data_IF_570423859893
#
_entry.id   IF_570423859893
#
_cell.length_a   1.000
_cell.length_b   1.000
_cell.length_c   1.000
_cell.angle_alpha   90.00
_cell.angle_beta   90.00
_cell.angle_gamma   90.00
#
_symmetry.space_group_name_H-M   'P 1'
#
loop_
_entity.id
_entity.type
_entity.pdbx_description
1 polymer ?
#
# COMPACT_ATOMS: atom_id res chain seq x y z
N UNK A 1 -0.81 -2.85 22.22
CA UNK A 1 0.41 -3.55 21.01
C UNK A 1 1.38 -2.72 20.83
N UNK A 2 2.41 -2.87 20.64
CA UNK A 2 3.80 -1.78 19.86
C UNK A 2 3.54 -1.79 18.79
N UNK A 3 2.69 -0.27 18.16
CA UNK A 3 2.59 -0.05 16.88
C UNK A 3 4.40 -0.13 16.14
N UNK A 4 4.04 -0.67 15.34
CA UNK A 4 5.75 -1.27 14.25
C UNK A 4 5.80 0.35 13.59
N UNK A 5 6.18 1.39 13.64
CA UNK A 5 6.33 2.26 12.41
C UNK A 5 6.16 1.54 10.91
N UNK A 6 6.10 2.10 10.10
CA UNK A 6 5.82 1.88 8.72
C UNK A 6 6.73 1.60 8.13
N UNK A 7 7.81 2.84 8.02
CA UNK A 7 9.26 2.90 7.82
C UNK A 7 9.95 1.47 8.28
N UNK A 8 9.58 1.04 9.62
CA UNK A 8 10.52 0.04 10.12
C UNK A 8 10.43 -1.19 9.57
N UNK A 9 8.96 -1.17 8.51
CA UNK A 9 8.58 -2.67 7.87
C UNK A 9 9.16 -2.38 5.85
N UNK A 10 9.43 -1.37 5.58
CA UNK A 10 9.39 -1.20 4.59
C UNK A 10 11.00 -0.81 3.73
N UNK A 11 11.86 -0.05 4.68
CA UNK A 11 13.14 0.16 4.45
C UNK A 11 13.95 -1.40 4.62
N UNK A 12 14.06 -2.19 5.45
CA UNK A 12 14.76 -3.58 5.22
C UNK A 12 14.81 -4.10 3.81
N UNK A 13 13.11 -3.81 2.99
CA UNK A 13 12.85 -4.43 1.90
C UNK A 13 13.44 -3.57 0.73
N UNK A 14 13.65 -2.48 0.75
CA UNK A 14 14.68 -1.59 0.02
C UNK A 14 13.54 -0.80 -0.52
N UNK A 15 12.64 -0.12 0.05
CA UNK A 15 11.44 0.68 -0.06
C UNK A 15 11.76 2.19 0.54
N UNK A 16 11.94 3.07 -0.35
CA UNK A 16 12.06 4.55 1.04
C UNK A 16 10.66 5.60 0.28
N UNK A 17 10.48 6.06 1.75
CA UNK A 17 8.75 6.70 2.12
C UNK A 17 9.33 7.60 1.86
N UNK A 18 8.38 8.73 1.23
CA UNK A 18 8.12 9.74 1.08
C UNK A 18 8.55 11.10 2.24
N UNK A 19 9.22 11.95 2.38
CA UNK A 19 8.95 12.87 3.65
C UNK A 19 8.12 14.10 3.16
N UNK A 20 7.66 14.27 2.07
CA UNK A 20 6.38 15.44 2.03
C UNK A 20 5.41 14.95 0.60
N UNK A 21 4.66 15.73 -0.16
CA UNK A 21 3.78 15.05 -1.03
C UNK A 21 4.34 15.72 -2.72
N UNK A 22 5.97 16.30 -2.21
CA UNK A 22 6.75 16.64 -3.81
C UNK A 22 7.45 15.36 -3.83
N UNK A 23 8.05 14.31 -2.53
CA UNK A 23 8.71 13.48 -3.00
C UNK A 23 8.16 11.85 -3.06
N UNK A 24 8.28 11.06 -4.26
CA UNK A 24 7.90 10.43 -4.74
C UNK A 24 8.47 8.69 -3.75
N UNK A 25 7.26 7.92 -3.29
CA UNK A 25 8.26 6.28 -2.89
C UNK A 25 9.56 5.97 -4.13
N UNK A 26 10.44 5.99 -3.41
CA UNK A 26 11.66 5.38 -4.02
C UNK A 26 12.18 3.73 -3.54
N UNK A 27 12.08 2.91 -4.86
CA UNK A 27 12.26 1.33 -4.85
C UNK A 27 13.80 1.12 -5.20
N UNK A 28 14.43 0.32 -4.49
CA UNK A 28 15.85 0.32 -4.65
C UNK A 28 15.58 -1.66 -5.79
N UNK A 29 14.63 -1.72 -5.98
CA UNK A 29 14.46 -3.10 -7.55
C UNK A 29 13.11 -3.07 -8.03
N UNK A 30 12.78 -4.14 -8.48
CA UNK A 30 11.88 -3.63 -9.77
C UNK A 30 10.94 -4.14 -9.09
N UNK A 31 9.73 -3.36 -9.48
CA UNK A 31 7.97 -3.62 -8.63
C UNK A 31 7.75 -5.33 -8.12
N UNK A 32 8.00 -6.48 -9.30
CA UNK A 32 7.77 -7.48 -8.97
C UNK A 32 8.69 -8.33 -8.11
N UNK A 33 10.59 -7.66 -8.07
CA UNK A 33 11.34 -8.24 -7.18
C UNK A 33 10.59 -7.94 -5.59
N UNK A 34 10.16 -6.56 -5.73
CA UNK A 34 9.54 -6.14 -4.29
C UNK A 34 8.39 -6.58 -3.84
N UNK A 35 7.61 -7.45 -4.06
CA UNK A 35 6.60 -7.95 -4.09
C UNK A 35 7.09 -9.45 -3.71
N UNK A 36 8.21 -9.79 -4.77
CA UNK A 36 8.47 -11.38 -3.84
C UNK A 36 9.47 -10.91 -2.49
N UNK A 37 10.29 -9.76 -2.18
CA UNK A 37 10.53 -9.63 -0.69
C UNK A 37 9.64 -8.72 0.26
N UNK A 38 8.55 -8.72 -0.09
CA UNK A 38 7.31 -8.42 0.55
C UNK A 38 6.67 -9.57 1.22
N UNK A 39 6.25 -10.24 0.57
CA UNK A 39 6.06 -11.81 0.64
C UNK A 39 7.06 -12.58 1.53
N UNK A 40 8.22 -12.01 1.63
CA UNK A 40 9.41 -12.92 1.88
C UNK A 40 9.31 -12.24 3.69
N UNK A 41 9.50 -10.78 3.35
CA UNK A 41 9.39 -10.73 4.94
C UNK A 41 8.38 -10.68 5.64
N UNK A 42 7.23 -11.07 5.09
CA UNK A 42 6.28 -11.05 5.56
C UNK A 42 5.98 -12.72 6.16
N UNK A 43 6.60 -13.81 5.86
CA UNK A 43 6.70 -15.11 5.78
C UNK A 43 7.94 -14.91 6.99
N UNK A 44 8.52 -13.99 6.91
CA UNK A 44 9.95 -14.47 7.95
C UNK A 44 9.28 -13.85 9.50
N UNK A 45 8.50 -13.13 9.53
CA UNK A 45 8.21 -12.28 10.79
C UNK A 45 6.52 -11.92 10.50
N UNK A 46 5.93 -12.98 10.49
CA UNK A 46 4.25 -12.59 10.29
C UNK A 46 4.19 -11.81 11.33
N UNK A 47 4.16 -12.06 12.87
CA UNK A 47 4.00 -11.73 13.58
C UNK A 47 4.06 -10.02 13.70
N UNK A 48 4.63 -9.14 13.01
CA UNK A 48 5.61 -8.20 12.65
C UNK A 48 4.63 -7.47 11.43
N UNK A 49 3.45 -7.82 10.95
CA UNK A 49 3.03 -7.45 9.94
C UNK A 49 1.78 -7.78 9.91
N UNK A 50 1.41 -8.94 10.25
CA UNK A 50 -0.53 -9.61 10.36
C UNK A 50 -0.62 -9.70 11.80
N UNK A 51 0.50 -10.16 12.46
CA UNK A 51 -0.08 -10.40 14.06
C UNK A 51 0.53 -12.17 13.97
N UNK A 52 -0.29 -12.60 15.64
CA UNK A 52 -0.44 -13.48 16.07
C UNK A 52 -1.45 -14.24 15.50
N UNK A 53 -1.96 -15.11 14.93
CA UNK A 53 -2.91 -16.07 14.43
C UNK A 53 -4.03 -15.97 15.25
N UNK A 54 -4.98 -15.45 15.11
CA UNK A 54 -6.32 -15.44 16.17
C UNK A 54 -7.37 -16.33 15.44
N UNK A 55 -7.79 -16.76 15.94
CA UNK A 55 -9.23 -17.70 15.77
C UNK A 55 -10.08 -16.89 14.75
N UNK A 56 -9.99 -15.17 15.36
CA UNK A 56 -11.04 -14.15 15.21
C UNK A 56 -10.50 -13.26 15.02
N UNK A 57 -9.35 -12.91 14.24
CA UNK A 57 -8.72 -11.30 14.71
C UNK A 57 -9.22 -10.53 13.39
N UNK A 58 -9.87 -9.17 13.82
CA UNK A 58 -9.94 -8.12 13.17
C UNK A 58 -8.84 -7.86 12.31
N UNK A 59 -9.12 -7.18 10.89
CA UNK A 59 -8.26 -6.99 9.84
C UNK A 59 -7.18 -5.55 10.49
N UNK A 60 -8.65 -4.50 10.96
CA UNK A 60 -7.83 -3.43 11.23
C UNK A 60 -6.83 -3.41 13.04
N UNK A 61 -6.70 -4.53 13.62
CA UNK A 61 -5.74 -4.94 14.43
C UNK A 61 -4.28 -5.47 14.06
N UNK A 62 -4.15 -5.37 12.66
CA UNK A 62 -3.06 -5.72 11.73
C UNK A 62 -2.03 -4.83 12.07
N UNK A 63 -0.55 -5.48 12.38
CA UNK A 63 0.21 -4.13 12.30
C UNK A 63 0.44 -3.30 11.03
N UNK A 64 0.70 -4.28 10.08
CA UNK A 64 0.49 -3.27 8.74
C UNK A 64 -0.65 -2.40 8.47
N UNK A 65 -1.64 -2.82 8.81
CA UNK A 65 -3.18 -2.54 9.00
C UNK A 65 -3.27 -1.03 9.62
N UNK A 66 -2.52 -0.78 11.03
CA UNK A 66 -1.99 0.15 12.23
C UNK A 66 -1.31 1.33 11.37
N UNK A 67 -0.30 0.20 11.27
CA UNK A 67 1.20 0.95 10.67
C UNK A 67 0.42 2.32 9.43
N UNK A 68 -0.15 1.75 8.39
CA UNK A 68 -0.19 2.05 7.61
C UNK A 68 -1.87 3.53 7.63
N UNK A 69 -2.67 2.96 8.44
CA UNK A 69 -3.43 3.69 8.93
C UNK A 69 -2.98 5.02 9.41
N UNK A 70 -2.33 4.67 10.88
CA UNK A 70 -1.63 5.92 11.64
C UNK A 70 -0.65 6.75 10.62
N UNK A 71 0.14 6.35 10.05
CA UNK A 71 1.50 6.47 9.28
C UNK A 71 0.00 7.89 8.14
N UNK A 72 -1.06 7.49 7.48
CA UNK A 72 -1.58 7.97 6.86
C UNK A 72 -2.39 9.42 7.86
N UNK A 73 -3.40 8.96 8.94
CA UNK A 73 -3.80 9.65 9.40
C UNK A 73 -3.06 10.82 10.27
N UNK A 74 -1.78 11.09 10.53
CA UNK A 74 -0.89 11.66 11.12
C UNK A 74 -0.36 12.53 9.88
N UNK A 75 0.06 12.22 8.36
CA UNK A 75 0.09 12.93 7.48
C UNK A 75 -0.42 12.35 5.75
N UNK A 76 -2.13 12.93 6.07
CA UNK A 76 -2.80 12.51 5.20
C UNK A 76 -2.50 12.80 3.21
N UNK A 77 -1.63 13.98 3.51
CA UNK A 77 -1.19 13.93 2.18
C UNK A 77 -0.29 13.67 1.68
N UNK A 78 0.61 12.45 2.51
CA UNK A 78 1.53 11.43 1.89
C UNK A 78 0.28 10.27 1.79
N UNK A 79 -0.57 9.95 1.07
CA UNK A 79 -1.39 9.44 0.58
C UNK A 79 -1.26 8.93 -0.51
N UNK A 80 -1.05 10.28 -1.73
CA UNK A 80 -0.95 10.48 -2.82
C UNK A 80 0.21 9.81 -3.33
N UNK A 81 1.38 10.06 -2.55
CA UNK A 81 2.24 9.39 -3.06
C UNK A 81 2.34 7.63 -2.69
N UNK A 82 1.93 7.55 -1.73
CA UNK A 82 1.42 5.60 -1.86
C UNK A 82 0.96 5.05 -2.82
N UNK A 83 0.29 6.07 -3.73
CA UNK A 83 -1.16 5.76 -4.60
C UNK A 83 -0.18 5.93 -6.39
N UNK A 84 1.01 6.85 -6.09
CA UNK A 84 1.38 7.14 -6.92
C UNK A 84 2.31 5.88 -7.35
N UNK A 85 3.03 5.84 -9.14
CA UNK A 85 3.64 4.81 -9.62
C UNK A 85 5.44 5.27 -8.53
N UNK A 86 6.33 3.91 -8.23
CA UNK A 86 7.10 4.24 -7.75
C UNK A 86 8.42 4.52 -8.59
N UNK A 87 9.63 5.48 -7.72
CA UNK A 87 10.68 5.49 -8.46
C UNK A 87 11.48 4.62 -8.45
N UNK A 88 12.05 3.82 -9.01
CA UNK A 88 13.35 2.37 -9.21
C UNK A 88 14.44 3.32 -9.03
N UNK A 89 15.35 2.74 -8.34
CA UNK A 89 17.02 3.94 -8.52
C UNK A 89 17.39 3.51 -9.62
N UNK A 90 17.88 4.93 -10.12
CA UNK A 90 18.97 4.58 -11.38
C UNK A 90 19.85 3.42 -11.51
N UNK A 91 20.72 2.73 -9.74
CA UNK A 91 21.80 1.49 -10.16
C UNK A 91 20.83 0.20 -10.56
N UNK A 92 19.79 0.38 -10.67
CA UNK A 92 19.08 -1.00 -10.74
C UNK A 92 18.16 -0.81 -12.23
N UNK A 93 17.95 0.62 -12.49
CA UNK A 93 17.02 0.47 -13.57
C UNK A 93 18.01 0.09 -14.47
N UNK A 94 18.99 0.21 -14.86
CA UNK A 94 20.03 -0.06 -16.04
C UNK A 94 20.21 -1.42 -16.61
N UNK A 95 19.76 -2.38 -15.53
CA UNK A 95 20.30 -3.66 -15.63
C UNK A 95 19.27 -4.56 -16.57
N UNK A 96 18.11 -3.53 -16.63
CA UNK A 96 16.59 -5.14 -16.96
C UNK A 96 16.05 -4.49 -18.26
N UNK A 97 16.71 -3.55 -19.10
CA UNK A 97 16.24 -3.17 -20.11
C UNK A 97 15.69 -3.87 -21.51
N UNK A 98 15.76 -5.32 -21.20
CA UNK A 98 15.52 -6.04 -22.13
C UNK A 98 14.36 -6.66 -21.98
N UNK A 99 13.31 -6.86 -21.09
CA UNK A 99 12.01 -7.09 -20.92
C UNK A 99 11.13 -6.08 -21.14
N UNK A 100 11.52 -5.19 -21.75
CA UNK A 100 10.29 -3.89 -21.80
C UNK A 100 9.19 -4.20 -22.95
N UNK A 101 8.46 -4.53 -22.59
CA UNK A 101 6.89 -3.93 -22.65
C UNK A 101 5.57 -4.62 -21.75
N UNK A 102 5.98 -3.04 -21.08
CA UNK A 102 4.08 -3.48 -20.05
C UNK A 102 4.42 -3.57 -18.75
N UNK A 103 5.77 -3.63 -17.77
CA UNK A 103 5.08 -3.25 -16.39
C UNK A 103 4.71 -1.57 -16.29
N UNK A 104 3.58 -1.29 -16.35
CA UNK A 104 3.01 -0.33 -15.79
C UNK A 104 3.69 0.08 -14.53
N UNK A 105 4.30 1.59 -14.14
CA UNK A 105 5.10 1.45 -13.20
C UNK A 105 3.67 1.57 -11.71
N UNK A 106 3.97 0.91 -11.34
CA UNK A 106 2.99 0.12 -10.07
C UNK A 106 3.17 1.01 -9.16
N UNK A 107 1.77 1.40 -8.03
CA UNK A 107 2.62 2.47 -6.58
C UNK A 107 3.08 0.82 -5.53
N UNK A 108 3.52 1.61 -4.71
CA UNK A 108 4.00 0.59 -3.07
C UNK A 108 2.19 0.02 -2.82
N UNK A 109 1.22 0.80 -2.57
CA UNK A 109 0.02 -0.35 -2.31
C UNK A 109 -0.21 -0.90 -3.23
N UNK A 110 0.11 -0.96 -4.75
CA UNK A 110 -0.21 -2.02 -5.25
C UNK A 110 0.58 -3.35 -5.34
N UNK A 111 2.01 -2.72 -5.42
CA UNK A 111 2.74 -4.07 -5.32
C UNK A 111 2.29 -5.00 -3.82
N UNK A 112 1.90 -4.57 -2.89
CA UNK A 112 1.41 -4.83 -1.46
C UNK A 112 -0.12 -5.79 -1.92
N UNK A 113 -0.61 -4.88 -2.52
CA UNK A 113 -1.51 -5.85 -3.10
C UNK A 113 -1.51 -7.01 -3.99
N UNK A 114 -0.56 -7.12 -4.12
CA UNK A 114 -0.07 -8.50 -5.39
C UNK A 114 0.17 -9.53 -4.37
N UNK A 115 0.53 -9.39 -2.93
CA UNK A 115 1.49 -10.05 -2.17
C UNK A 115 -0.07 -10.97 -1.33
N UNK A 116 -0.62 -11.80 -1.18
CA UNK A 116 -1.31 -12.85 -1.20
C UNK A 116 -1.29 -12.87 0.75
N UNK A 117 -0.26 -13.10 1.17
CA UNK A 117 -0.74 -13.06 2.64
C UNK A 117 -1.21 -11.73 3.31
N UNK A 118 -0.87 -10.01 2.75
CA UNK A 118 -1.52 -8.89 3.20
C UNK A 118 -2.50 -8.34 1.98
N UNK A 119 -2.58 -9.47 1.33
CA UNK A 119 -3.57 -8.53 0.44
C UNK A 119 -5.10 -7.98 0.94
N UNK A 120 -5.43 -8.79 1.74
CA UNK A 120 -7.05 -8.33 1.87
C UNK A 120 -6.67 -7.38 3.45
N UNK A 121 -5.28 -7.22 3.84
CA UNK A 121 -5.13 -6.21 4.95
C UNK A 121 -5.14 -4.94 4.14
N UNK A 122 -4.37 -5.00 2.62
CA UNK A 122 -4.09 -3.70 2.25
C UNK A 122 -5.75 -3.10 1.13
N UNK A 123 -6.18 -4.19 0.91
CA UNK A 123 -7.58 -3.98 0.47
C UNK A 123 -8.68 -3.28 1.61
N UNK A 124 -8.43 -3.62 2.97
CA UNK A 124 -9.33 -3.55 3.82
C UNK A 124 -9.23 -1.76 4.49
N UNK A 125 -7.88 -1.77 4.63
CA UNK A 125 -7.07 -0.56 4.67
C UNK A 125 -7.14 0.76 3.79
N UNK A 126 -7.49 0.13 2.30
CA UNK A 126 -8.19 1.17 1.28
C UNK A 126 -9.50 1.30 1.57
N UNK A 127 -10.19 -0.04 1.99
CA UNK A 127 -11.50 0.73 1.78
C UNK A 127 -12.15 1.62 3.32
N UNK A 128 -11.08 1.65 4.08
CA UNK A 128 -11.08 2.06 5.35
C UNK A 128 -11.15 4.09 5.02
N UNK A 129 -10.03 3.89 4.39
CA UNK A 129 -9.30 5.67 4.03
C UNK A 129 -10.20 5.98 2.92
N UNK A 130 -11.07 4.82 2.38
CA UNK A 130 -12.41 5.73 1.18
C UNK A 130 -13.71 6.00 2.47
N UNK A 131 -13.70 5.32 3.30
CA UNK A 131 -15.11 6.05 4.57
C UNK A 131 -14.76 7.63 4.74
N UNK A 132 -13.16 7.29 5.56
CA UNK A 132 -12.56 8.24 6.52
C UNK A 132 -12.88 9.52 5.56
N UNK A 133 -12.48 9.06 4.21
CA UNK A 133 -12.08 10.39 3.52
C UNK A 133 -13.38 10.88 2.53
N UNK A 134 -14.45 10.00 2.39
CA UNK A 134 -15.88 10.67 2.10
C UNK A 134 -17.10 10.76 3.21
N UNK A 135 -17.08 9.97 3.79
CA UNK A 135 -18.17 10.52 5.52
C UNK A 135 -18.13 11.88 5.63
N UNK A 136 -16.84 12.62 5.51
CA UNK A 136 -16.79 14.14 6.07
C UNK A 136 -17.27 15.03 5.74
N UNK A 137 -17.72 14.66 4.04
CA UNK A 137 -17.70 15.64 3.36
C UNK A 137 -19.42 15.35 2.34
N UNK A 138 -19.83 14.92 2.82
CA UNK A 138 -20.96 14.38 2.72
C UNK A 138 -22.14 16.03 3.44
N UNK A 139 -21.46 16.88 4.28
CA UNK A 139 -21.94 18.25 4.88
C UNK A 139 -21.17 19.72 4.78
N UNK A 140 -19.83 19.22 4.15
CA UNK A 140 -19.15 21.00 4.14
C UNK A 140 -18.59 21.20 2.39
N UNK A 141 -18.45 22.17 2.64
CA UNK A 141 -18.05 22.73 0.95
C UNK A 141 -16.59 22.64 0.49
N UNK A 142 -16.14 22.15 -0.25
CA UNK A 142 -15.44 21.13 -0.83
C UNK A 142 -13.75 21.52 -0.33
N UNK A 143 -13.20 20.26 -0.36
CA UNK A 143 -11.26 20.66 0.25
C UNK A 143 -10.53 21.52 -1.48
N UNK A 144 -9.11 21.53 -0.97
CA UNK A 144 -8.59 22.04 -2.05
C UNK A 144 -8.05 20.62 -3.16
N UNK A 145 -7.93 19.87 -3.05
CA UNK A 145 -8.01 18.51 -4.02
C UNK A 145 -9.79 18.19 -4.43
N UNK A 146 -9.93 18.45 -5.97
CA UNK A 146 -10.79 17.44 -6.43
C UNK A 146 -10.61 16.39 -5.50
N UNK A 147 -11.51 15.78 -4.71
CA UNK A 147 -12.12 14.71 -3.59
C UNK A 147 -12.13 13.71 -4.76
N UNK A 148 -12.75 13.98 -6.00
CA UNK A 148 -13.10 12.76 -7.07
C UNK A 148 -11.38 12.09 -7.68
N UNK A 149 -10.19 12.91 -7.15
CA UNK A 149 -9.10 12.05 -8.18
C UNK A 149 -8.66 11.24 -6.76
N UNK A 150 -8.31 11.27 -5.97
CA UNK A 150 -8.21 10.47 -5.23
C UNK A 150 -8.82 9.43 -4.60
N UNK A 151 -10.32 9.09 -5.18
CA UNK A 151 -11.20 7.81 -5.18
C UNK A 151 -10.92 7.38 -6.36
N UNK A 152 -10.09 7.95 -7.49
CA UNK A 152 -9.79 7.20 -8.39
C UNK A 152 -8.45 6.70 -8.55
N UNK A 153 -7.90 7.56 -7.72
CA UNK A 153 -6.06 6.67 -7.65
C UNK A 153 -6.29 5.50 -7.06
N UNK A 154 -7.11 5.31 -5.67
CA UNK A 154 -7.35 4.38 -4.51
C UNK A 154 -8.27 3.11 -5.44
N UNK A 155 -9.22 3.47 -6.37
CA UNK A 155 -9.55 2.31 -7.06
C UNK A 155 -9.27 1.72 -8.33
N UNK A 156 -7.81 2.55 -8.76
CA UNK A 156 -6.92 1.94 -10.14
C UNK A 156 -6.04 1.34 -9.20
N UNK A 157 -6.05 1.30 -7.76
CA UNK A 157 -4.98 0.31 -7.20
C UNK A 157 -5.50 -1.03 -7.57
N UNK A 158 -6.91 -1.14 -7.16
CA UNK A 158 -7.79 -2.22 -7.44
C UNK A 158 -8.07 -3.51 -8.48
N UNK A 159 -7.48 -2.08 -9.43
CA UNK A 159 -7.84 -2.88 -11.21
C UNK A 159 -6.86 -3.60 -11.50
N UNK A 160 -7.30 -4.77 -12.05
CA UNK A 160 -6.12 -5.81 -12.73
C UNK A 160 -5.14 -6.05 -12.19
N UNK A 161 -5.75 -6.69 -10.62
CA UNK A 161 -5.12 -7.43 -9.91
C UNK A 161 -4.61 -9.14 -10.22
N UNK A 162 -3.32 -9.47 -10.74
CA UNK A 162 -2.95 -10.68 -11.26
C UNK A 162 -4.18 -11.78 -10.72
N UNK A 163 -4.15 -11.64 -9.24
CA UNK A 163 -5.31 -12.79 -8.48
C UNK A 163 -5.99 -11.67 -7.49
N UNK A 164 -7.21 -12.26 -7.27
CA UNK A 164 -7.85 -11.88 -6.18
C UNK A 164 -8.18 -13.10 -4.95
N UNK A 165 -7.14 -13.57 -4.19
CA UNK A 165 -7.13 -14.35 -3.11
C UNK A 165 -8.94 -15.06 -2.19
N UNK A 166 -9.29 -14.27 -1.63
CA UNK A 166 -10.67 -14.04 -0.88
C UNK A 166 -11.62 -12.80 -1.61
N UNK A 167 -12.00 -13.09 -3.11
CA UNK A 167 -12.69 -12.21 -3.60
C UNK A 167 -13.98 -11.83 -2.64
N UNK A 168 -14.25 -12.93 -1.88
CA UNK A 168 -16.01 -12.81 -1.10
C UNK A 168 -15.54 -11.42 -0.17
N UNK A 169 -14.10 -11.85 0.84
CA UNK A 169 -13.78 -11.48 1.93
C UNK A 169 -13.37 -9.64 1.26
N UNK A 170 -12.65 -9.63 -0.49
CA UNK A 170 -12.41 -8.35 -0.83
C UNK A 170 -13.62 -7.70 -1.59
N UNK A 171 -15.00 -8.15 -1.52
CA UNK A 171 -16.30 -7.72 -2.32
C UNK A 171 -16.97 -7.18 -0.87
N UNK A 172 -16.44 -7.19 0.09
CA UNK A 172 -17.25 -6.73 1.47
C UNK A 172 -16.47 -5.67 2.25
N UNK A 173 -15.54 -6.05 2.06
CA UNK A 173 -14.21 -4.80 2.31
C UNK A 173 -14.54 -4.17 2.03
#
# INVERSE_FOLDING_TARGET
MTVIDLPTLLEPIGVTLPADMETMVVINCQPCELQDRIAQAVATSPKDWIGAPKPVQPLEDSPIFVSLHDWVQNAPHLLIPLLMPVMTDAKHAAVHQEALRQTASESILKCMLQVEAIQLHIAHFMNAILEEVFEPFADHPQPTFTLPDLHVMCINQLRYLDHVHDPFAFAIS
#
